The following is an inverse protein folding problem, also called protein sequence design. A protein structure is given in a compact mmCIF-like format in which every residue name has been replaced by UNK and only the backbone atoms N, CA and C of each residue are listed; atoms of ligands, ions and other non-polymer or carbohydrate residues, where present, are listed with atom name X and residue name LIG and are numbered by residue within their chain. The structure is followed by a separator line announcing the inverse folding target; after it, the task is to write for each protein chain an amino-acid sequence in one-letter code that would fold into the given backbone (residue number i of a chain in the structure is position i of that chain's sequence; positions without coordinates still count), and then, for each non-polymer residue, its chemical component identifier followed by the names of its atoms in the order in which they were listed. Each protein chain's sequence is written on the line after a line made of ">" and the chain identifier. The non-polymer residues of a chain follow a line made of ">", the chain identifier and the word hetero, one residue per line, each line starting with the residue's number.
data_IF_233192179385
#
_entry.id   IF_233192179385
#
_cell.length_a   1.000
_cell.length_b   1.000
_cell.length_c   1.000
_cell.angle_alpha   90.00
_cell.angle_beta   90.00
_cell.angle_gamma   90.00
#
_symmetry.space_group_name_H-M   'P 1'
#
loop_
_entity.id
_entity.type
_entity.pdbx_description
1 polymer ?
#
# COMPACT_ATOMS: atom_id res chain seq x y z
N UNK A 1 21.68 2.68 6.46
CA UNK A 1 20.47 3.15 8.04
C UNK A 1 21.27 4.15 8.75
N UNK A 2 20.50 5.32 9.15
CA UNK A 2 21.01 5.96 9.98
C UNK A 2 19.75 7.13 10.27
N UNK A 3 19.47 7.00 11.73
CA UNK A 3 18.23 7.57 12.52
C UNK A 3 18.30 7.90 13.82
N UNK A 4 17.13 9.07 14.48
CA UNK A 4 17.46 9.15 15.58
C UNK A 4 15.99 9.03 16.21
N UNK A 5 15.62 9.00 17.59
CA UNK A 5 14.35 9.17 17.79
C UNK A 5 14.33 9.71 19.54
N UNK A 6 13.41 10.71 19.93
CA UNK A 6 13.19 11.32 20.84
C UNK A 6 12.02 11.09 21.75
N UNK A 7 11.99 10.25 22.93
CA UNK A 7 10.94 10.07 24.12
C UNK A 7 11.22 10.99 24.91
N UNK A 8 9.42 11.68 25.06
CA UNK A 8 9.15 12.04 26.51
C UNK A 8 8.27 12.21 27.00
N UNK A 9 7.75 11.50 27.90
CA UNK A 9 6.61 10.97 28.74
C UNK A 9 5.55 10.47 27.95
N UNK A 10 4.53 11.22 27.57
CA UNK A 10 3.42 10.73 26.19
C UNK A 10 4.21 11.00 24.91
N UNK A 11 4.66 11.58 24.29
CA UNK A 11 4.94 12.26 23.18
C UNK A 11 6.16 11.31 22.72
N UNK A 12 6.45 10.52 21.18
CA UNK A 12 7.74 10.19 20.76
C UNK A 12 7.61 10.82 19.19
N UNK A 13 9.06 10.63 18.76
CA UNK A 13 9.02 11.00 17.21
C UNK A 13 10.62 10.16 16.96
N UNK A 14 10.11 10.04 15.83
CA UNK A 14 11.84 9.63 15.19
C UNK A 14 12.10 9.33 13.82
N UNK A 15 13.00 9.26 13.30
CA UNK A 15 13.53 9.93 11.45
C UNK A 15 14.56 8.63 11.26
N UNK A 16 14.22 8.64 10.21
CA UNK A 16 15.34 7.35 9.83
C UNK A 16 15.48 7.17 8.34
N UNK A 17 17.05 7.73 7.61
CA UNK A 17 17.57 7.50 6.33
C UNK A 17 18.02 6.19 6.13
N UNK A 18 17.40 5.73 5.30
CA UNK A 18 18.03 4.45 4.51
C UNK A 18 18.61 4.51 3.40
N UNK A 19 19.85 4.02 3.18
CA UNK A 19 20.09 3.21 1.41
C UNK A 19 20.80 2.22 1.47
N UNK A 20 19.94 1.25 0.15
CA UNK A 20 20.21 0.14 -0.25
C UNK A 20 20.93 0.05 -1.74
N UNK A 21 21.97 -0.95 -1.59
CA UNK A 21 22.61 -1.11 -2.75
C UNK A 21 22.32 -2.71 -2.55
N UNK A 22 21.44 -2.86 -4.09
CA UNK A 22 20.78 -4.10 -4.38
C UNK A 22 22.28 -4.30 -5.99
N UNK A 23 22.66 -5.63 -6.14
CA UNK A 23 23.19 -6.51 -6.76
C UNK A 23 22.57 -7.69 -7.05
N UNK A 24 23.20 -7.80 -8.32
CA UNK A 24 22.22 -8.83 -9.08
C UNK A 24 21.12 -9.10 -8.59
N UNK A 25 20.17 -8.03 -8.87
CA UNK A 25 18.85 -8.69 -8.36
C UNK A 25 17.67 -8.90 -9.48
N UNK A 26 17.50 -9.95 -9.45
CA UNK A 26 16.77 -10.67 -10.44
C UNK A 26 15.18 -10.43 -10.69
N UNK A 27 14.59 -9.50 -11.44
CA UNK A 27 13.36 -9.40 -11.87
C UNK A 27 12.86 -10.35 -12.98
N UNK A 28 11.22 -10.05 -12.88
CA UNK A 28 10.88 -10.25 -13.96
C UNK A 28 10.66 -9.24 -14.84
N UNK A 29 10.86 -9.05 -16.48
CA UNK A 29 10.83 -8.08 -17.05
C UNK A 29 9.96 -8.36 -18.24
N UNK A 30 9.32 -7.52 -18.72
CA UNK A 30 8.07 -7.42 -20.16
C UNK A 30 9.16 -6.70 -21.50
N UNK A 31 9.31 -7.58 -22.39
CA UNK A 31 9.51 -7.28 -23.82
C UNK A 31 8.89 -7.42 -24.61
N UNK A 32 8.52 -6.31 -25.51
CA UNK A 32 7.80 -6.52 -26.54
C UNK A 32 8.85 -7.49 -27.62
N UNK A 33 10.20 -7.48 -27.50
CA UNK A 33 10.68 -8.54 -28.13
C UNK A 33 11.99 -8.80 -27.54
N UNK A 34 11.83 -10.54 -27.35
CA UNK A 34 13.19 -10.94 -26.67
C UNK A 34 13.96 -12.14 -28.03
N UNK A 35 14.92 -11.96 -28.59
CA UNK A 35 15.69 -12.68 -28.99
C UNK A 35 16.65 -13.41 -28.39
N UNK A 36 16.77 -15.10 -28.21
CA UNK A 36 17.42 -16.10 -27.48
C UNK A 36 18.04 -17.03 -28.03
N UNK A 37 19.34 -16.80 -28.70
CA UNK A 37 19.92 -17.81 -29.83
C UNK A 37 18.98 -16.99 -30.84
N UNK A 38 18.59 -18.04 -31.67
CA UNK A 38 18.20 -18.05 -32.89
C UNK A 38 16.21 -17.63 -32.82
N UNK A 39 15.98 -17.76 -31.80
CA UNK A 39 14.48 -17.42 -31.54
C UNK A 39 14.32 -16.08 -31.12
N UNK A 40 12.96 -15.32 -31.76
CA UNK A 40 13.06 -14.44 -31.12
C UNK A 40 11.49 -14.25 -30.66
N UNK A 41 10.98 -14.11 -29.39
CA UNK A 41 9.77 -14.33 -28.85
C UNK A 41 9.17 -12.43 -28.64
N UNK A 42 7.42 -12.84 -28.63
CA UNK A 42 7.39 -11.51 -28.61
C UNK A 42 6.27 -11.21 -27.61
N UNK A 43 6.53 -9.93 -26.82
CA UNK A 43 5.15 -9.89 -25.46
C UNK A 43 5.52 -10.84 -24.10
N UNK A 44 6.64 -11.41 -23.85
CA UNK A 44 6.77 -12.34 -23.07
C UNK A 44 7.01 -11.77 -21.44
N UNK A 45 6.80 -12.03 -20.40
CA UNK A 45 7.55 -11.63 -19.32
C UNK A 45 8.89 -12.96 -19.47
N UNK A 46 10.10 -12.20 -18.96
CA UNK A 46 11.11 -13.02 -18.62
C UNK A 46 11.89 -12.29 -17.50
N UNK A 47 12.99 -13.21 -16.56
CA UNK A 47 13.25 -13.13 -15.72
C UNK A 47 14.96 -12.19 -16.25
N UNK A 48 14.97 -11.31 -16.03
CA UNK A 48 16.57 -10.64 -15.87
C UNK A 48 17.08 -9.74 -15.01
N UNK A 49 18.66 -10.33 -15.01
CA UNK A 49 19.32 -9.95 -13.59
C UNK A 49 19.64 -8.66 -14.06
N UNK A 50 19.40 -7.89 -12.61
CA UNK A 50 19.76 -6.01 -13.07
C UNK A 50 20.67 -6.22 -12.47
N UNK A 51 22.03 -5.44 -12.81
CA UNK A 51 23.92 -5.63 -12.05
C UNK A 51 23.53 -4.83 -10.46
N UNK A 52 22.73 -3.53 -10.73
CA UNK A 52 22.78 -2.90 -9.82
C UNK A 52 21.58 -2.02 -9.34
N UNK A 53 20.97 -1.79 -8.16
CA UNK A 53 19.73 -1.42 -7.76
C UNK A 53 19.95 -0.66 -6.32
N UNK A 54 20.04 0.93 -6.55
CA UNK A 54 20.08 1.58 -5.22
C UNK A 54 18.67 1.69 -4.95
N UNK A 55 18.32 1.92 -3.52
CA UNK A 55 17.01 1.97 -2.99
C UNK A 55 17.47 3.53 -2.08
N UNK A 56 17.13 4.23 -2.31
CA UNK A 56 16.83 5.26 -0.98
C UNK A 56 15.54 5.50 -0.11
N UNK A 57 15.38 5.27 0.98
CA UNK A 57 13.78 5.89 2.02
C UNK A 57 14.47 6.61 3.32
N UNK A 58 13.33 7.92 3.38
CA UNK A 58 13.01 7.81 4.61
C UNK A 58 12.05 7.83 5.74
N UNK A 59 11.83 7.25 6.26
CA UNK A 59 10.96 7.08 7.55
C UNK A 59 10.95 8.02 8.82
N UNK A 60 9.82 8.35 8.83
CA UNK A 60 9.42 9.88 9.75
C UNK A 60 8.04 9.25 10.93
N UNK A 61 8.09 9.33 11.86
CA UNK A 61 6.78 8.88 12.98
C UNK A 61 7.12 9.86 14.12
N UNK A 62 5.40 9.96 14.32
CA UNK A 62 5.43 10.71 15.96
C UNK A 62 4.28 10.52 16.70
N UNK A 63 4.49 10.49 18.01
CA UNK A 63 3.18 9.84 18.37
C UNK A 63 2.73 10.28 19.83
N UNK A 64 1.76 9.98 20.25
CA UNK A 64 0.82 10.76 21.54
C UNK A 64 0.63 9.07 22.03
N UNK A 65 0.91 8.76 23.43
CA UNK A 65 0.23 7.58 24.11
C UNK A 65 0.21 8.39 25.47
N UNK A 66 -1.18 7.87 26.18
CA UNK A 66 -1.59 8.07 27.77
C UNK A 66 -2.65 7.00 28.30
N UNK A 67 -2.30 6.47 28.94
CA UNK A 67 -3.04 5.65 29.92
C UNK A 67 -4.89 6.49 30.73
N UNK A 68 -4.65 7.51 30.36
CA UNK A 68 -5.55 8.40 31.04
C UNK A 68 -6.22 9.40 30.23
N UNK A 69 -7.62 9.58 30.47
CA UNK A 69 -8.41 10.51 29.26
C UNK A 69 -8.53 10.33 27.97
N UNK A 70 -9.60 10.92 27.26
CA UNK A 70 -10.34 10.18 26.17
C UNK A 70 -9.41 9.86 25.08
N UNK A 71 -8.52 10.50 24.75
CA UNK A 71 -7.41 10.11 23.48
C UNK A 71 -6.35 9.37 23.94
N UNK A 72 -6.47 7.97 24.13
CA UNK A 72 -5.17 6.75 24.20
C UNK A 72 -3.89 6.94 23.49
N UNK A 73 -4.21 7.07 21.97
CA UNK A 73 -3.05 6.82 21.65
C UNK A 73 -3.22 8.27 19.81
N UNK A 74 -2.67 8.28 19.85
CA UNK A 74 -2.51 9.05 18.43
C UNK A 74 -1.52 8.80 17.47
N UNK A 75 -0.85 8.39 16.42
CA UNK A 75 0.30 8.16 15.63
C UNK A 75 0.44 9.17 14.18
N UNK A 76 1.13 9.42 13.69
CA UNK A 76 1.22 9.74 12.61
C UNK A 76 2.57 9.51 12.05
N UNK A 77 2.73 8.54 10.43
CA UNK A 77 3.85 8.37 10.45
C UNK A 77 4.12 8.57 8.61
N UNK A 78 4.82 8.84 8.56
CA UNK A 78 5.44 9.26 6.50
C UNK A 78 6.69 8.55 6.49
N UNK A 79 6.27 7.64 5.28
CA UNK A 79 7.72 6.88 4.69
C UNK A 79 7.67 6.94 2.87
N UNK A 80 8.90 7.72 2.43
CA UNK A 80 8.96 7.87 1.07
C UNK A 80 10.34 6.97 0.60
N UNK A 81 10.12 6.46 -0.58
CA UNK A 81 11.62 5.43 -1.22
C UNK A 81 11.40 5.81 -2.46
N UNK A 82 12.68 6.23 -2.81
CA UNK A 82 12.68 5.79 -4.50
C UNK A 82 13.81 5.32 -4.65
N UNK A 83 14.04 4.27 -5.93
CA UNK A 83 15.02 3.73 -6.66
C UNK A 83 15.72 4.54 -7.74
N UNK A 84 16.94 4.25 -8.05
CA UNK A 84 17.84 4.35 -9.03
C UNK A 84 17.57 2.93 -10.21
N UNK A 85 17.41 3.40 -11.29
CA UNK A 85 17.00 2.64 -12.80
C UNK A 85 18.49 2.47 -13.40
N UNK A 86 18.76 1.28 -14.04
CA UNK A 86 19.49 1.34 -14.80
C UNK A 86 19.06 0.90 -16.79
N UNK A 87 17.81 0.94 -16.13
CA UNK A 87 16.95 0.41 -17.79
C UNK A 87 15.56 1.00 -17.42
N UNK A 88 15.37 1.56 -19.28
CA UNK A 88 14.07 1.69 -19.25
C UNK A 88 12.81 0.69 -19.56
N UNK A 89 12.94 -0.58 -19.04
CA UNK A 89 12.56 -1.31 -19.13
C UNK A 89 11.64 -1.60 -17.77
N UNK A 90 10.11 -2.47 -18.54
CA UNK A 90 9.24 -2.28 -17.94
C UNK A 90 10.10 -3.92 -16.80
N UNK A 91 9.24 -3.55 -15.40
CA UNK A 91 9.49 -4.64 -14.30
C UNK A 91 8.39 -5.20 -13.61
N UNK A 92 8.05 -5.94 -13.02
CA UNK A 92 6.81 -6.38 -12.33
C UNK A 92 7.04 -5.82 -10.96
N UNK A 93 8.43 -5.76 -10.60
CA UNK A 93 8.08 -5.66 -9.00
C UNK A 93 8.97 -4.79 -8.67
N UNK A 94 9.88 -3.81 -9.50
CA UNK A 94 11.04 -3.21 -9.12
C UNK A 94 10.45 -1.70 -8.66
N UNK A 95 9.24 -1.53 -10.05
CA UNK A 95 8.70 -0.37 -10.54
C UNK A 95 7.73 -0.10 -9.73
N UNK A 96 6.78 -1.02 -9.21
CA UNK A 96 5.45 -0.48 -8.87
C UNK A 96 5.76 -0.97 -7.29
N UNK A 97 6.35 0.42 -6.52
CA UNK A 97 6.41 0.32 -5.28
C UNK A 97 5.95 1.86 -4.98
N UNK A 98 5.65 1.82 -3.61
CA UNK A 98 4.94 2.75 -2.93
C UNK A 98 5.96 4.05 -2.67
N UNK A 99 5.88 4.97 -3.40
CA UNK A 99 6.55 6.14 -3.24
C UNK A 99 6.31 7.11 -1.92
N UNK A 100 5.49 7.29 -1.50
CA UNK A 100 5.17 8.19 -0.70
C UNK A 100 3.56 7.48 0.08
N UNK A 101 3.65 7.34 0.98
CA UNK A 101 3.02 6.87 2.39
C UNK A 101 2.68 7.82 3.30
N UNK A 102 1.53 8.55 3.67
CA UNK A 102 1.30 9.47 4.79
C UNK A 102 0.13 8.40 6.00
N UNK A 103 0.16 7.84 6.82
CA UNK A 103 -0.63 7.28 7.96
C UNK A 103 -1.25 8.16 8.66
N UNK A 104 -2.20 8.20 9.52
CA UNK A 104 -2.32 8.91 10.86
C UNK A 104 -3.13 7.59 11.63
N UNK A 105 -2.98 7.95 13.17
CA UNK A 105 -4.27 6.53 13.73
C UNK A 105 -4.39 7.46 14.50
N UNK A 106 -5.82 7.42 15.35
CA UNK A 106 -6.10 7.95 16.63
C UNK A 106 -7.05 6.62 17.05
N UNK A 107 -6.65 6.71 18.76
CA UNK A 107 -7.73 5.20 19.13
C UNK A 107 -7.91 6.67 20.53
N UNK A 108 -9.56 6.59 20.66
CA UNK A 108 -9.91 7.31 21.35
C UNK A 108 -11.09 6.58 22.20
N UNK A 109 -11.50 6.73 23.76
CA UNK A 109 -12.28 5.87 24.53
C UNK A 109 -12.88 6.75 25.35
N UNK A 110 -14.10 6.51 24.72
CA UNK A 110 -15.31 7.61 25.52
C UNK A 110 -16.54 6.57 26.35
N UNK A 111 -17.63 7.80 27.05
CA UNK A 111 -18.10 6.72 27.77
C UNK A 111 -18.06 5.60 28.40
N UNK A 112 -17.01 5.52 28.70
CA UNK A 112 -15.92 4.07 29.57
C UNK A 112 -16.43 3.08 28.87
N UNK A 113 -17.06 2.64 27.85
CA UNK A 113 -17.14 1.39 27.57
C UNK A 113 -17.13 1.30 26.29
N UNK A 114 -16.91 2.42 25.72
CA UNK A 114 -16.45 2.21 24.00
C UNK A 114 -14.93 2.92 23.58
N UNK A 115 -14.47 2.22 22.91
CA UNK A 115 -13.40 2.88 21.90
C UNK A 115 -13.42 2.29 20.51
N UNK A 116 -12.80 3.90 20.11
CA UNK A 116 -12.63 3.90 18.20
C UNK A 116 -11.28 4.22 18.17
N UNK A 117 -11.02 3.49 17.19
CA UNK A 117 -9.92 3.42 16.63
C UNK A 117 -10.32 4.24 15.15
N UNK A 118 -9.47 5.15 14.25
CA UNK A 118 -9.40 5.66 13.14
C UNK A 118 -8.42 5.40 12.45
N UNK A 119 -8.00 5.06 11.10
CA UNK A 119 -6.93 5.32 10.45
C UNK A 119 -7.14 5.51 8.97
N UNK A 120 -6.16 6.60 8.56
CA UNK A 120 -6.19 7.32 7.58
C UNK A 120 -5.24 7.20 6.49
N UNK A 121 -4.42 6.41 5.72
CA UNK A 121 -3.67 6.50 4.99
C UNK A 121 -3.97 7.10 3.45
N UNK A 122 -2.96 8.12 3.23
CA UNK A 122 -2.67 8.35 1.87
C UNK A 122 -1.81 7.90 0.86
N UNK A 123 -1.65 7.42 -0.13
CA UNK A 123 -1.11 6.19 -0.55
C UNK A 123 -0.83 6.88 -2.22
N UNK A 124 0.64 6.93 -2.50
CA UNK A 124 1.10 7.50 -3.68
C UNK A 124 1.91 6.25 -4.53
N UNK A 125 1.78 5.66 -5.03
CA UNK A 125 2.25 4.53 -5.54
C UNK A 125 3.12 4.69 -7.10
N UNK A 126 4.36 4.51 -7.20
CA UNK A 126 5.31 4.98 -8.57
C UNK A 126 5.08 4.08 -9.73
N UNK A 127 4.89 3.66 -10.50
CA UNK A 127 4.62 3.11 -11.90
C UNK A 127 2.70 3.60 -12.22
N UNK A 128 2.37 1.95 -13.43
CA UNK A 128 1.61 2.09 -14.12
C UNK A 128 0.95 0.53 -13.96
N UNK A 129 -0.33 0.18 -14.07
CA UNK A 129 -0.88 -0.75 -14.48
C UNK A 129 -1.51 -1.26 -16.15
N UNK A 130 -1.77 -2.26 -16.49
CA UNK A 130 -2.52 -2.38 -17.71
C UNK A 130 -3.75 -2.83 -17.37
N UNK A 131 -4.62 -1.90 -18.24
CA UNK A 131 -6.13 -1.88 -17.55
C UNK A 131 -6.72 -2.44 -19.21
N UNK A 132 -7.37 -3.39 -19.02
CA UNK A 132 -8.23 -4.11 -20.01
C UNK A 132 -8.81 -3.45 -21.10
N UNK A 133 -8.85 -2.72 -22.10
CA UNK A 133 -10.33 -2.28 -23.03
C UNK A 133 -11.04 -3.46 -23.28
N UNK A 134 -12.20 -2.78 -22.98
CA UNK A 134 -13.90 -3.07 -23.16
C UNK A 134 -14.30 -2.13 -24.10
N UNK A 135 -15.38 -2.62 -24.87
CA UNK A 135 -16.61 -2.15 -25.76
C UNK A 135 -17.57 -1.40 -24.99
N UNK A 136 -18.58 -0.96 -25.47
CA UNK A 136 -19.95 -0.14 -25.15
C UNK A 136 -20.49 -1.34 -23.69
N UNK A 137 -20.29 -2.64 -25.15
CA UNK A 137 -21.24 -3.68 -23.97
C UNK A 137 -20.46 -4.51 -22.79
N UNK A 138 -19.18 -3.83 -22.86
CA UNK A 138 -18.03 -4.30 -21.66
C UNK A 138 -17.34 -5.35 -22.06
N UNK A 139 -17.58 -5.95 -22.89
CA UNK A 139 -16.83 -6.62 -23.50
C UNK A 139 -15.22 -6.35 -23.77
N UNK A 140 -14.35 -7.40 -23.51
CA UNK A 140 -12.81 -7.24 -24.05
C UNK A 140 -12.89 -7.41 -25.39
N UNK A 141 -11.60 -6.45 -25.68
CA UNK A 141 -11.85 -5.80 -27.33
C UNK A 141 -10.23 -6.79 -27.63
N UNK A 142 -9.99 -7.00 -28.77
CA UNK A 142 -8.81 -8.23 -28.79
C UNK A 142 -8.40 -7.54 -29.98
N UNK A 143 -6.99 -7.73 -30.70
CA UNK A 143 -6.72 -7.78 -31.81
C UNK A 143 -6.93 -8.46 -32.99
N UNK A 144 -6.23 -8.27 -34.42
CA UNK A 144 -6.85 -9.32 -35.16
C UNK A 144 -5.99 -10.28 -35.06
N UNK A 145 -4.93 -10.66 -34.14
CA UNK A 145 -4.81 -11.84 -33.64
C UNK A 145 -5.66 -12.66 -32.53
N UNK A 146 -6.30 -11.85 -31.81
CA UNK A 146 -6.79 -12.66 -30.61
C UNK A 146 -6.45 -12.09 -29.50
N UNK A 147 -5.60 -11.33 -29.84
CA UNK A 147 -4.75 -11.01 -28.11
C UNK A 147 -5.67 -9.83 -27.78
N UNK A 148 -6.05 -9.94 -26.44
CA UNK A 148 -6.45 -9.01 -25.37
C UNK A 148 -5.81 -7.23 -25.94
N UNK A 149 -6.74 -6.42 -25.66
CA UNK A 149 -6.22 -5.20 -25.76
C UNK A 149 -6.04 -4.32 -24.61
N UNK A 150 -4.68 -3.74 -24.16
CA UNK A 150 -4.23 -3.38 -23.19
C UNK A 150 -3.93 -1.80 -23.08
N UNK A 151 -4.28 -0.58 -22.15
CA UNK A 151 -3.60 0.80 -22.13
C UNK A 151 -3.14 0.39 -20.91
N UNK A 152 -1.71 1.27 -20.98
CA UNK A 152 -0.96 1.67 -19.59
C UNK A 152 -2.13 3.03 -18.62
N UNK A 153 -2.16 2.43 -17.61
CA UNK A 153 -2.80 3.92 -16.21
C UNK A 153 -1.93 3.49 -15.41
N UNK A 154 -1.08 5.37 -15.24
CA UNK A 154 -0.71 5.22 -14.15
C UNK A 154 -1.17 5.22 -12.69
N UNK A 155 -0.73 4.75 -11.84
CA UNK A 155 -1.28 4.84 -10.44
C UNK A 155 -1.62 6.27 -9.87
N UNK A 156 -2.81 6.78 -9.65
CA UNK A 156 -3.18 7.88 -9.24
C UNK A 156 -2.91 8.10 -7.72
N UNK A 157 -2.79 8.96 -7.03
CA UNK A 157 -2.30 8.84 -5.53
C UNK A 157 -3.93 8.44 -4.79
N UNK A 158 -4.27 8.25 -3.45
CA UNK A 158 -5.64 7.69 -3.09
C UNK A 158 -5.41 7.66 -1.52
N UNK A 159 -6.45 7.98 -1.06
CA UNK A 159 -7.20 8.21 0.78
C UNK A 159 -7.93 6.81 1.18
N UNK A 160 -7.61 6.46 2.62
CA UNK A 160 -8.64 5.29 2.93
C UNK A 160 -8.36 6.13 3.67
N UNK A 161 -10.01 5.29 4.31
CA UNK A 161 -10.29 5.98 5.80
C UNK A 161 -10.84 4.57 6.26
N UNK A 162 -10.20 4.03 7.89
CA UNK A 162 -10.87 3.08 7.85
C UNK A 162 -11.59 3.42 9.94
N UNK A 163 -12.32 2.69 10.29
CA UNK A 163 -13.07 3.32 11.52
C UNK A 163 -12.76 1.54 12.18
N UNK A 164 -12.46 1.19 13.56
CA UNK A 164 -13.03 0.45 14.46
C UNK A 164 -13.73 1.17 15.49
N UNK A 165 -15.03 0.32 15.84
CA UNK A 165 -15.66 0.36 16.95
C UNK A 165 -15.69 -0.33 17.87
N UNK A 166 -15.78 -0.07 19.24
CA UNK A 166 -15.71 -1.64 20.08
C UNK A 166 -16.47 -1.38 21.38
N UNK A 167 -17.37 -2.04 21.87
CA UNK A 167 -17.97 -1.34 23.10
C UNK A 167 -17.75 -2.79 24.06
N UNK A 168 -17.49 -2.88 24.97
CA UNK A 168 -16.98 -3.73 26.30
C UNK A 168 -18.10 -3.42 27.58
N UNK A 169 -18.24 -4.63 28.24
CA UNK A 169 -18.64 -4.61 29.17
C UNK A 169 -19.46 -6.16 29.82
N UNK A 170 -18.28 -6.59 30.71
CA UNK A 170 -17.74 -7.57 31.33
C UNK A 170 -16.87 -8.77 30.74
N UNK A 171 -17.49 -9.86 30.70
CA UNK A 171 -17.02 -10.80 29.52
C UNK A 171 -17.66 -11.09 28.07
N UNK A 172 -17.86 -10.02 28.09
CA UNK A 172 -18.84 -9.45 26.13
C UNK A 172 -18.44 -8.23 25.97
N UNK A 173 -17.75 -8.29 24.56
CA UNK A 173 -17.32 -7.42 24.08
C UNK A 173 -18.15 -7.52 22.52
N UNK A 174 -18.53 -6.18 22.16
CA UNK A 174 -19.15 -5.57 20.29
C UNK A 174 -17.97 -5.26 19.55
N UNK A 175 -17.89 -5.37 18.58
CA UNK A 175 -16.80 -4.34 17.52
C UNK A 175 -17.63 -4.32 16.06
N UNK A 176 -17.45 -3.28 15.54
CA UNK A 176 -18.02 -2.70 14.30
C UNK A 176 -16.52 -2.13 13.67
N UNK A 177 -16.25 -3.13 12.56
CA UNK A 177 -14.88 -2.90 11.50
C UNK A 177 -15.97 -2.41 10.04
N UNK A 178 -15.04 -0.72 9.66
CA UNK A 178 -15.43 0.25 8.82
C UNK A 178 -14.60 0.43 7.92
N UNK A 179 -14.29 -0.52 6.77
CA UNK A 179 -12.86 -0.52 5.59
C UNK A 179 -13.58 0.52 4.83
N UNK A 180 -12.47 1.63 4.32
CA UNK A 180 -12.62 2.46 3.17
C UNK A 180 -14.21 3.37 2.87
N UNK A 181 -13.90 4.32 4.69
CA UNK A 181 -15.09 5.02 4.73
C UNK A 181 -15.65 5.74 3.50
N UNK A 182 -14.26 6.29 2.85
CA UNK A 182 -14.57 7.29 1.89
C UNK A 182 -15.09 6.72 0.23
N UNK A 183 -15.26 5.13 0.62
CA UNK A 183 -16.08 4.74 -0.90
C UNK A 183 -15.10 4.67 -1.48
N UNK A 184 -13.43 5.30 -1.87
CA UNK A 184 -12.64 5.54 -2.54
C UNK A 184 -12.41 4.48 -3.36
N UNK A 185 -12.46 4.66 -4.91
CA UNK A 185 -12.15 3.19 -5.59
C UNK A 185 -10.65 3.29 -6.03
N UNK A 186 -10.57 2.52 -5.82
CA UNK A 186 -8.48 1.94 -6.42
C UNK A 186 -8.20 0.73 -6.66
N UNK A 187 -6.75 0.86 -7.67
CA UNK A 187 -5.95 -0.47 -7.39
C UNK A 187 -4.92 -0.49 -6.93
N UNK A 188 -4.75 -1.64 -6.49
CA UNK A 188 -3.74 -1.98 -6.09
C UNK A 188 -2.51 -2.76 -6.87
N UNK A 189 -1.28 -3.18 -6.26
CA UNK A 189 -0.36 -3.51 -6.78
C UNK A 189 -1.12 -4.92 -8.56
N UNK A 190 -0.74 -4.61 -9.69
CA UNK A 190 -0.87 -5.11 -10.90
C UNK A 190 -1.96 -4.62 -11.53
N UNK A 191 -2.77 -3.60 -10.71
CA UNK A 191 -4.00 -3.29 -11.43
C UNK A 191 -5.27 -3.30 -10.64
N UNK A 192 -5.06 -4.50 -10.08
CA UNK A 192 -5.85 -5.19 -9.26
C UNK A 192 -7.16 -4.13 -8.12
N UNK A 193 -8.41 -4.17 -8.86
CA UNK A 193 -9.59 -3.35 -7.95
C UNK A 193 -9.82 -4.12 -6.67
N UNK A 194 -9.65 -2.95 -5.64
CA UNK A 194 -9.86 -3.60 -4.52
C UNK A 194 -11.77 -2.88 -4.13
N UNK A 195 -11.99 -3.41 -2.92
CA UNK A 195 -13.21 -3.32 -2.80
C UNK A 195 -13.45 -1.91 -2.17
N UNK A 196 -14.56 -1.24 -2.75
CA UNK A 196 -15.13 -0.42 -1.96
C UNK A 196 -15.45 -0.12 -0.62
N UNK A 197 -16.35 0.78 -0.07
CA UNK A 197 -16.96 0.41 1.62
C UNK A 197 -16.97 -0.17 1.65
N UNK A 198 -16.64 -1.53 3.08
CA UNK A 198 -16.60 -2.64 3.21
C UNK A 198 -17.35 -2.56 4.81
N UNK A 199 -17.91 -3.14 5.98
CA UNK A 199 -18.32 -3.69 6.90
C UNK A 199 -18.50 -4.26 7.46
N UNK A 200 -17.51 -5.09 8.19
CA UNK A 200 -17.84 -6.49 9.50
C UNK A 200 -18.37 -6.22 10.87
N UNK A 201 -18.87 -7.02 11.49
CA UNK A 201 -19.07 -6.91 12.73
C UNK A 201 -18.86 -8.22 14.21
N UNK A 202 -18.79 -8.27 14.89
CA UNK A 202 -18.32 -9.23 15.69
C UNK A 202 -18.30 -9.61 17.03
N UNK A 203 -18.40 -10.41 17.65
CA UNK A 203 -19.05 -10.34 19.06
C UNK A 203 -17.36 -11.52 19.74
N UNK A 204 -16.91 -10.86 20.75
CA UNK A 204 -16.14 -11.70 21.49
C UNK A 204 -16.38 -12.06 22.75
N UNK A 205 -16.37 -13.36 23.19
CA UNK A 205 -16.70 -13.71 24.82
C UNK A 205 -15.51 -14.34 25.47
N UNK A 206 -15.14 -13.64 26.76
CA UNK A 206 -13.90 -14.02 27.24
C UNK A 206 -14.04 -14.80 28.33
N UNK A 207 -13.74 -15.61 28.56
CA UNK A 207 -14.29 -16.67 29.48
C UNK A 207 -12.92 -16.87 30.30
N UNK A 208 -13.00 -16.78 31.50
CA UNK A 208 -11.99 -16.68 32.86
C UNK A 208 -12.21 -18.33 33.69
#
# INVERSE_FOLDING_TARGET
>A
HIGGGYAIEKWHASVQFFYRDGRNVIDWVWRDELTIGDRTLYDKWHSEQESHLGTFGIEASGGYRSDGGVVRRATVSYGYLTTSRLSDVRTSSILDYMRHKLSFAAEIRFLRRFSLAVTGTLFDRYGFYNRYLRDADGKLLTDDKGRMQTEEVDFSPYFLLDGHLRWEKGIVALHVDLANITDTDYCDFGGLRRPNFWITGGITLTIR
#
